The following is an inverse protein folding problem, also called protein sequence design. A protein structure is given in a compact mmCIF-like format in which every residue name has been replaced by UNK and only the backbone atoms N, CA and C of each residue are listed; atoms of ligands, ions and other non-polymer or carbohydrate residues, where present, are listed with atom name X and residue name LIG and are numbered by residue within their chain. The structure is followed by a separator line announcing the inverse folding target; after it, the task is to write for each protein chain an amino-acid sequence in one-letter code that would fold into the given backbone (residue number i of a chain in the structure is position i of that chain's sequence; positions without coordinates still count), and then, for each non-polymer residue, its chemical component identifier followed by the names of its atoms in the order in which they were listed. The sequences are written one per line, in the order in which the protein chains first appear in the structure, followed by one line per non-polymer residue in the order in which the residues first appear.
data_IF_983874468782
#
_entry.id   IF_983874468782
#
_cell.length_a   1.000
_cell.length_b   1.000
_cell.length_c   1.000
_cell.angle_alpha   90.00
_cell.angle_beta   90.00
_cell.angle_gamma   90.00
#
_symmetry.space_group_name_H-M   'P 1'
#
loop_
_entity.id
_entity.type
_entity.pdbx_description
1 polymer ?
#
# COMPACT_ATOMS: atom_id res chain seq x y z
N UNK A 1 -15.91 -9.13 21.25
CA UNK A 1 -16.25 -7.92 19.86
C UNK A 1 -14.96 -8.26 19.51
N UNK A 2 -14.67 -8.37 18.41
CA UNK A 2 -13.31 -8.39 17.98
C UNK A 2 -12.52 -6.72 17.69
N UNK A 3 -11.62 -6.43 18.83
CA UNK A 3 -11.33 -5.45 18.73
C UNK A 3 -10.38 -5.07 16.72
N UNK A 4 -10.41 -4.30 15.95
CA UNK A 4 -10.03 -3.57 15.39
C UNK A 4 -8.68 -3.05 15.53
N UNK A 5 -7.50 -4.09 14.24
CA UNK A 5 -6.43 -4.11 14.56
C UNK A 5 -5.64 -4.18 13.08
N UNK A 6 -4.41 -3.41 12.99
CA UNK A 6 -4.05 -3.21 11.68
C UNK A 6 -3.62 -4.76 11.48
N UNK A 7 -4.07 -5.35 10.13
CA UNK A 7 -3.22 -6.58 9.69
C UNK A 7 -1.75 -6.66 8.99
N UNK A 8 -1.35 -5.25 8.77
CA UNK A 8 -0.10 -5.27 7.84
C UNK A 8 1.04 -4.93 9.13
N UNK A 9 1.77 -5.64 8.84
CA UNK A 9 3.24 -5.65 9.88
C UNK A 9 3.54 -4.60 10.55
N UNK A 10 3.41 -4.47 11.81
CA UNK A 10 4.03 -3.28 12.33
C UNK A 10 5.30 -2.12 12.33
N UNK A 11 6.33 -3.56 11.72
CA UNK A 11 7.75 -3.01 11.48
C UNK A 11 7.41 -2.38 10.05
N UNK A 12 6.41 -3.01 9.54
CA UNK A 12 6.17 -2.25 7.75
C UNK A 12 5.37 -0.72 7.62
N UNK A 13 4.52 -0.80 8.84
CA UNK A 13 3.38 0.30 9.34
C UNK A 13 4.61 1.71 9.88
N UNK A 14 5.62 1.16 10.77
CA UNK A 14 6.35 2.06 11.38
C UNK A 14 7.75 2.59 9.99
N UNK A 15 7.96 1.75 9.22
CA UNK A 15 8.65 2.25 7.95
C UNK A 15 7.97 2.85 7.25
N UNK A 16 6.68 2.77 6.85
CA UNK A 16 5.68 3.31 5.82
C UNK A 16 5.58 4.89 6.60
N UNK A 17 5.29 4.89 7.83
CA UNK A 17 4.99 5.89 8.81
C UNK A 17 6.24 7.00 8.42
N UNK A 18 7.67 6.47 8.46
CA UNK A 18 8.54 6.75 8.44
C UNK A 18 9.17 7.70 6.96
N UNK A 19 8.37 6.95 6.02
CA UNK A 19 9.06 7.62 4.45
C UNK A 19 7.73 8.67 4.60
N UNK A 20 6.17 8.85 4.85
CA UNK A 20 5.63 9.81 4.45
C UNK A 20 5.44 10.84 5.52
N UNK A 21 6.76 10.84 6.75
CA UNK A 21 6.76 11.40 8.10
C UNK A 21 5.16 11.65 8.70
N UNK A 22 4.60 10.84 8.83
CA UNK A 22 3.67 10.51 9.37
C UNK A 22 2.27 11.11 8.75
N UNK A 23 2.54 11.94 7.58
CA UNK A 23 1.33 13.26 6.77
C UNK A 23 1.09 11.65 5.73
N UNK A 24 -0.23 11.68 5.55
CA UNK A 24 -0.57 10.93 4.62
C UNK A 24 -1.11 12.17 3.48
N UNK A 25 -1.06 13.25 4.05
CA UNK A 25 -1.22 14.13 2.69
C UNK A 25 -0.02 13.91 1.56
N UNK A 26 0.98 13.39 2.07
CA UNK A 26 2.29 13.28 0.83
C UNK A 26 2.17 12.04 0.25
N UNK A 27 1.35 11.07 0.51
CA UNK A 27 0.81 10.01 -0.20
C UNK A 27 0.43 10.25 -1.27
N UNK A 28 0.17 9.06 -1.94
CA UNK A 28 -0.57 8.50 -3.38
C UNK A 28 -1.49 7.58 -3.36
N UNK A 29 -2.66 8.23 -3.52
CA UNK A 29 -4.09 7.18 -3.36
C UNK A 29 -3.93 6.09 -4.39
N UNK A 30 -4.22 5.15 -4.16
CA UNK A 30 -4.07 4.12 -5.20
C UNK A 30 -5.61 3.55 -4.78
N UNK A 31 -6.46 3.31 -6.09
CA UNK A 31 -7.48 2.58 -5.74
C UNK A 31 -8.06 1.30 -6.66
N UNK A 32 -7.73 0.21 -6.16
CA UNK A 32 -8.12 -0.97 -6.49
C UNK A 32 -9.93 -1.05 -6.93
N UNK A 33 -10.41 -0.89 -8.11
CA UNK A 33 -11.92 -1.38 -8.48
C UNK A 33 -12.00 -2.68 -9.33
N UNK A 34 -10.56 -3.53 -9.55
CA UNK A 34 -10.49 -4.47 -10.44
C UNK A 34 -10.86 -6.03 -9.53
N UNK A 35 -10.26 -5.62 -8.55
CA UNK A 35 -10.31 -6.94 -7.72
C UNK A 35 -11.17 -7.55 -7.13
N UNK A 36 -11.74 -8.37 -8.24
CA UNK A 36 -13.03 -9.02 -7.68
C UNK A 36 -12.82 -10.38 -6.66
N UNK A 37 -11.69 -10.18 -6.29
CA UNK A 37 -11.30 -11.12 -4.91
C UNK A 37 -11.65 -10.61 -3.61
N UNK A 38 -12.80 -11.11 -3.24
CA UNK A 38 -13.26 -10.91 -2.38
C UNK A 38 -12.63 -11.03 -0.74
N UNK A 39 -11.81 -10.73 -0.98
CA UNK A 39 -10.54 -11.04 0.36
C UNK A 39 -9.19 -9.99 0.19
N UNK A 40 -8.93 -10.08 -0.64
CA UNK A 40 -7.28 -9.36 -1.24
C UNK A 40 -7.30 -7.97 -1.12
N UNK A 41 -8.48 -7.26 -1.64
CA UNK A 41 -8.58 -5.30 -1.34
C UNK A 41 -9.65 -5.18 -0.83
N UNK A 42 -9.86 -5.95 0.43
CA UNK A 42 -10.38 -5.59 1.37
C UNK A 42 -10.67 -3.96 1.43
N UNK A 43 -11.39 -3.02 1.37
CA UNK A 43 -11.81 -1.73 1.36
C UNK A 43 -10.53 -0.77 0.12
N UNK A 44 -10.46 -1.67 -0.99
CA UNK A 44 -10.64 -0.83 -2.47
C UNK A 44 -9.20 -0.20 -2.82
N UNK A 45 -8.23 0.37 -2.34
CA UNK A 45 -7.29 0.59 -1.85
C UNK A 45 -6.08 0.42 -0.91
N UNK A 46 -4.78 1.34 -1.13
CA UNK A 46 -3.89 1.52 -0.52
C UNK A 46 -3.17 3.35 -0.60
N UNK A 47 -2.45 3.34 0.58
CA UNK A 47 -1.56 4.73 0.25
C UNK A 47 -0.37 4.09 -0.48
N UNK A 48 0.08 4.82 -0.84
CA UNK A 48 1.38 4.64 -1.48
C UNK A 48 2.71 5.90 -1.58
N UNK A 49 3.83 5.13 -0.83
CA UNK A 49 4.68 6.62 -1.24
C UNK A 49 6.29 5.51 -1.80
N UNK A 50 6.80 6.25 -2.64
CA UNK A 50 7.99 5.62 -3.10
C UNK A 50 9.24 6.20 -2.34
N UNK A 51 10.10 5.49 -1.90
CA UNK A 51 11.16 5.99 -0.99
C UNK A 51 12.32 6.30 -1.98
N UNK A 52 13.76 6.97 -1.25
CA UNK A 52 14.66 7.66 -1.86
C UNK A 52 15.28 7.14 -2.88
N UNK A 53 14.81 6.02 -3.47
CA UNK A 53 15.04 4.83 -4.75
C UNK A 53 14.33 5.05 -6.02
N UNK A 54 13.27 5.45 -5.52
CA UNK A 54 11.90 5.31 -6.26
C UNK A 54 11.03 3.90 -6.22
N UNK A 55 11.62 3.23 -5.13
CA UNK A 55 10.68 1.51 -4.81
C UNK A 55 9.95 2.19 -3.95
N UNK A 56 8.11 1.66 -4.77
CA UNK A 56 7.42 1.73 -3.71
C UNK A 56 7.35 0.84 -2.53
N UNK A 57 6.57 1.61 -1.23
CA UNK A 57 6.24 1.11 -0.44
C UNK A 57 4.78 1.53 -0.18
N UNK A 58 3.82 0.27 0.42
CA UNK A 58 2.12 0.81 0.32
C UNK A 58 1.70 0.44 1.51
N UNK A 59 0.48 1.26 1.91
CA UNK A 59 -0.10 0.98 3.42
C UNK A 59 -1.22 0.78 2.94
N UNK A 60 -2.13 -0.31 3.08
CA UNK A 60 -4.02 -1.03 2.83
C UNK A 60 -4.45 0.07 3.86
N UNK A 61 -5.71 0.74 2.79
CA UNK A 61 -6.87 1.68 3.89
C UNK A 61 -7.41 1.35 4.92
N UNK A 62 -7.43 0.03 4.74
CA UNK A 62 -8.02 -0.47 6.17
C UNK A 62 -7.10 -0.13 7.36
N UNK A 63 -5.91 -0.44 6.96
CA UNK A 63 -4.92 0.49 8.33
C UNK A 63 -4.88 1.45 8.10
N UNK A 64 -4.78 2.07 7.08
CA UNK A 64 -4.38 3.46 6.90
C UNK A 64 -5.73 4.43 8.04
N UNK A 65 -6.43 3.80 7.74
CA UNK A 65 -7.79 4.19 8.31
C UNK A 65 -7.97 4.02 10.34
N UNK A 66 -7.27 2.48 10.62
CA UNK A 66 -6.91 2.79 12.18
C UNK A 66 -5.71 3.68 12.30
N UNK A 67 -4.89 4.11 11.38
CA UNK A 67 -3.53 4.73 12.18
C UNK A 67 -3.33 6.27 11.96
N UNK A 68 -4.34 6.50 10.76
CA UNK A 68 -4.95 8.06 11.20
C UNK A 68 -6.23 8.49 11.57
N UNK A 69 -6.36 10.25 12.33
CA UNK A 69 -7.34 10.56 13.06
C UNK A 69 -8.02 10.82 11.90
N UNK A 70 -8.03 10.26 10.70
CA UNK A 70 -9.21 10.57 9.31
C UNK A 70 -8.96 9.54 8.60
N UNK A 71 -10.12 9.29 7.93
CA UNK A 71 -10.29 8.11 6.72
C UNK A 71 -9.12 9.31 5.44
N UNK A 72 -8.26 8.69 4.98
CA UNK A 72 -7.50 9.22 3.67
C UNK A 72 -8.07 8.92 2.68
N UNK A 73 -8.64 10.19 2.39
CA UNK A 73 -9.31 10.39 0.79
C UNK A 73 -8.63 11.41 -0.27
N UNK A 74 -8.86 10.71 -1.56
CA UNK A 74 -7.89 10.58 -2.19
C UNK A 74 -7.57 12.17 -2.90
N UNK A 75 -8.55 13.15 -2.55
CA UNK A 75 -8.36 14.93 -2.96
C UNK A 75 -7.35 15.36 -1.99
N UNK A 76 -7.23 14.93 -0.99
CA UNK A 76 -6.43 15.28 0.30
C UNK A 76 -4.75 14.61 0.21
N UNK A 77 -4.52 13.70 -1.07
CA UNK A 77 -3.24 13.02 -1.09
C UNK A 77 -2.77 13.99 -2.30
N UNK A 78 -1.59 14.05 -2.20
CA UNK A 78 -0.16 14.72 -3.57
C UNK A 78 -0.83 14.02 -4.85
N UNK A 79 -1.34 12.96 -4.41
CA UNK A 79 -1.76 12.98 -6.23
C UNK A 79 -2.70 11.04 -5.85
N UNK A 80 -3.43 10.93 -7.21
CA UNK A 80 -4.42 9.55 -6.85
C UNK A 80 -4.14 9.02 -8.22
N UNK A 81 -4.29 7.64 -8.53
CA UNK A 81 -3.94 6.94 -8.90
C UNK A 81 -4.69 5.30 -9.16
N UNK A 82 -5.23 5.05 -10.26
CA UNK A 82 -5.75 3.42 -10.58
C UNK A 82 -4.58 2.28 -10.00
N UNK A 83 -5.05 1.29 -9.48
CA UNK A 83 -4.45 0.35 -9.90
C UNK A 83 -3.57 -0.48 -10.63
N UNK A 84 -4.24 -0.24 -12.16
CA UNK A 84 -3.82 -0.32 -13.24
C UNK A 84 -2.85 0.66 -13.59
N UNK A 85 -2.77 1.92 -13.18
CA UNK A 85 -1.41 2.34 -13.75
C UNK A 85 -0.55 2.82 -12.66
N UNK A 86 -0.60 2.31 -11.29
CA UNK A 86 0.41 1.74 -10.60
C UNK A 86 1.35 0.33 -11.07
N UNK A 87 0.34 -0.50 -11.37
CA UNK A 87 1.00 -1.28 -12.04
C UNK A 87 1.74 -1.40 -13.16
N UNK A 88 1.57 -0.21 -13.94
CA UNK A 88 2.00 -0.33 -15.70
C UNK A 88 3.22 0.42 -15.29
N UNK A 89 3.09 1.82 -14.41
CA UNK A 89 4.17 2.42 -13.29
C UNK A 89 5.13 1.38 -13.11
N UNK A 90 5.21 0.36 -12.19
CA UNK A 90 6.00 -0.10 -11.44
C UNK A 90 6.09 -1.34 -12.25
N UNK A 91 5.87 -1.65 -13.26
CA UNK A 91 5.96 -3.17 -14.12
C UNK A 91 7.47 -3.84 -13.93
N UNK A 92 8.04 -3.01 -14.34
CA UNK A 92 9.64 -3.72 -14.14
C UNK A 92 10.16 -3.90 -12.69
N UNK A 93 9.75 -3.69 -11.79
CA UNK A 93 10.16 -3.17 -10.36
C UNK A 93 8.98 -5.10 -9.46
N UNK A 94 7.60 -5.05 -10.24
CA UNK A 94 7.10 -6.16 -9.72
C UNK A 94 7.43 -7.42 -10.79
N UNK A 95 8.38 -7.70 -12.04
CA UNK A 95 8.37 -8.46 -12.71
C UNK A 95 9.87 -8.61 -12.27
N UNK A 96 10.82 -7.80 -11.62
CA UNK A 96 12.26 -7.90 -11.28
C UNK A 96 11.90 -8.93 -9.78
N UNK A 97 10.87 -8.42 -8.73
CA UNK A 97 10.65 -9.35 -8.03
C UNK A 97 9.95 -10.95 -8.16
N UNK A 98 9.16 -10.61 -9.14
CA UNK A 98 8.46 -11.94 -9.79
C UNK A 98 7.27 -12.72 -9.21
N UNK A 99 6.59 -11.22 -9.02
CA UNK A 99 5.15 -11.10 -8.44
C UNK A 99 3.91 -11.22 -9.17
N UNK A 100 2.87 -12.14 -8.84
CA UNK A 100 1.90 -12.42 -10.05
C UNK A 100 0.97 -11.06 -10.03
N UNK A 101 1.06 -10.81 -10.91
CA UNK A 101 0.29 -9.79 -11.62
C UNK A 101 -1.31 -10.09 -11.57
N UNK A 102 -1.58 -11.04 -11.68
CA UNK A 102 -3.25 -11.55 -11.53
C UNK A 102 -3.89 -12.32 -10.58
N UNK A 103 -4.94 -12.46 -9.84
CA UNK A 103 -5.82 -11.10 -9.52
C UNK A 103 -5.57 -9.98 -9.68
N UNK A 104 -4.38 -9.66 -8.79
CA UNK A 104 -3.87 -8.22 -8.23
C UNK A 104 -2.52 -8.62 -7.00
N UNK A 105 -1.52 -7.45 -8.20
CA UNK A 105 -0.30 -8.07 -7.11
C UNK A 105 -0.14 -7.51 -5.65
N UNK A 106 -1.05 -6.50 -5.65
CA UNK A 106 -0.93 -5.71 -4.08
C UNK A 106 -0.80 -6.67 -2.87
N UNK A 107 -1.28 -8.00 -2.84
CA UNK A 107 -0.98 -8.59 -1.86
C UNK A 107 0.30 -9.73 -1.30
N UNK A 108 0.81 -9.99 -2.90
CA UNK A 108 2.16 -9.88 -3.02
C UNK A 108 3.31 -9.23 -2.55
N UNK A 109 2.89 -8.08 -3.18
CA UNK A 109 3.67 -6.60 -2.82
C UNK A 109 3.67 -6.63 -1.54
N UNK A 110 2.66 -6.50 -0.91
CA UNK A 110 2.90 -6.11 0.57
C UNK A 110 3.94 -7.34 1.38
N UNK A 111 3.35 -8.66 1.20
CA UNK A 111 3.91 -9.60 1.84
C UNK A 111 5.65 -9.49 1.91
N UNK A 112 6.04 -9.36 0.37
CA UNK A 112 7.12 -9.22 0.51
C UNK A 112 7.89 -7.99 0.96
N UNK A 113 7.19 -6.28 0.89
CA UNK A 113 7.57 -5.44 1.52
C UNK A 113 7.85 -5.74 3.23
N UNK A 114 6.81 -6.28 3.45
CA UNK A 114 6.89 -6.80 5.52
C UNK A 114 7.88 -8.05 5.64
N UNK A 115 8.45 -8.74 4.67
CA UNK A 115 9.57 -9.42 4.84
C UNK A 115 10.87 -8.86 4.90
N UNK A 116 10.57 -7.71 3.95
CA UNK A 116 12.07 -7.00 3.96
C UNK A 116 12.46 -6.21 4.92
N UNK A 117 11.55 -5.80 5.94
CA UNK A 117 11.98 -4.88 7.49
C UNK A 117 12.58 -6.20 8.30
N UNK A 118 12.54 -7.58 7.82
CA UNK A 118 13.39 -8.63 9.09
C UNK A 118 14.63 -8.95 8.52
N UNK A 119 15.06 -8.45 7.67
CA UNK A 119 16.49 -8.63 7.13
C UNK A 119 17.50 -7.88 7.69
N UNK A 120 18.39 -7.46 8.72
CA UNK A 120 18.87 -6.76 9.71
C UNK A 120 20.14 -7.63 10.08
#
# INVERSE_FOLDING_TARGET
MKHPHCKTDAKHIRHFLNLCEGNWHSCIYVWCRTCNAQESCENSGFLFHPDETGSPCILPLSDAALLFPRIPEPTECTGSMSIAAFTELYLPYLAAQKLPLKPCPIPALLRLQENQQYDW
#
